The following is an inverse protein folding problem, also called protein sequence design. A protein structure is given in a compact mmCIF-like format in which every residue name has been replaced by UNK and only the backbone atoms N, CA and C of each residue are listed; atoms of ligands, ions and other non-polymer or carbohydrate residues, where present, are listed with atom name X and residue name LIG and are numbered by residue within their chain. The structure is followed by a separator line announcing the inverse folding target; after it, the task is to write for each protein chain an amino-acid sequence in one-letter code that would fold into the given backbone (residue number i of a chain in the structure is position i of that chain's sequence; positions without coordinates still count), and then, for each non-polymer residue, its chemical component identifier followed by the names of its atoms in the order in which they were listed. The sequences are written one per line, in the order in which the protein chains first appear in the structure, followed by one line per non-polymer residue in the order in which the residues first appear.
data_IF_674442873809
#
_entry.id   IF_674442873809
#
_cell.length_a   1.000
_cell.length_b   1.000
_cell.length_c   1.000
_cell.angle_alpha   90.00
_cell.angle_beta   90.00
_cell.angle_gamma   90.00
#
_symmetry.space_group_name_H-M   'P 1'
#
loop_
_entity.id
_entity.type
_entity.pdbx_description
1 polymer ?
#
# COMPACT_ATOMS: atom_id res chain seq x y z
N UNK A 1 75.72 -28.96 -36.94
CA UNK A 1 75.33 -29.81 -35.57
C UNK A 1 74.81 -28.68 -34.57
N UNK A 2 73.42 -28.17 -34.53
CA UNK A 2 72.48 -27.68 -33.63
C UNK A 2 71.66 -28.87 -32.57
N UNK A 3 71.42 -28.36 -31.62
CA UNK A 3 70.81 -27.28 -30.91
C UNK A 3 71.33 -27.22 -29.46
N UNK A 4 71.11 -26.36 -28.75
CA UNK A 4 69.98 -25.86 -27.96
C UNK A 4 70.08 -24.49 -26.74
N UNK A 5 69.18 -23.42 -27.07
CA UNK A 5 68.47 -22.78 -25.89
C UNK A 5 69.02 -22.00 -25.14
N UNK A 6 68.41 -20.35 -26.08
CA UNK A 6 67.69 -19.32 -25.29
C UNK A 6 67.48 -18.99 -23.98
N UNK A 7 68.06 -17.52 -23.56
CA UNK A 7 66.87 -16.59 -22.57
C UNK A 7 67.40 -15.62 -22.70
N UNK A 8 67.37 -14.32 -23.12
CA UNK A 8 67.84 -12.74 -22.35
C UNK A 8 66.45 -12.15 -22.32
N UNK A 9 65.76 -11.61 -22.16
CA UNK A 9 64.65 -10.48 -22.32
C UNK A 9 64.22 -10.18 -21.11
N UNK A 10 64.75 -8.83 -20.78
CA UNK A 10 63.92 -7.68 -20.14
C UNK A 10 62.93 -7.50 -20.02
N UNK A 11 62.10 -7.60 -18.42
CA UNK A 11 60.48 -7.48 -18.05
C UNK A 11 60.34 -6.00 -18.20
N UNK A 12 59.80 -5.07 -18.87
CA UNK A 12 59.40 -4.00 -18.98
C UNK A 12 58.11 -4.06 -19.09
N UNK A 13 56.82 -4.25 -18.52
CA UNK A 13 55.75 -4.03 -18.80
C UNK A 13 54.84 -2.54 -18.73
N UNK A 14 54.79 -2.36 -20.11
CA UNK A 14 53.87 -0.95 -19.83
C UNK A 14 52.47 -1.51 -19.98
N UNK A 15 51.79 -0.96 -18.88
CA UNK A 15 50.52 -0.90 -18.36
C UNK A 15 49.56 -0.09 -19.32
N UNK A 16 49.39 -0.44 -20.81
CA UNK A 16 48.28 0.69 -21.47
C UNK A 16 47.21 -0.31 -20.66
N UNK A 17 46.13 0.87 -19.41
CA UNK A 17 45.16 0.37 -19.50
C UNK A 17 44.21 1.09 -20.75
N UNK A 18 43.59 -0.03 -21.28
CA UNK A 18 42.28 0.05 -21.85
C UNK A 18 41.42 0.73 -21.59
N UNK A 19 40.87 2.28 -21.80
CA UNK A 19 39.84 2.25 -21.07
C UNK A 19 38.52 2.39 -22.35
N UNK A 20 37.87 0.87 -21.58
CA UNK A 20 36.45 0.41 -22.09
C UNK A 20 35.41 1.48 -21.92
N UNK A 21 34.96 1.77 -22.72
CA UNK A 21 34.16 3.04 -22.69
C UNK A 21 32.72 2.25 -22.23
N UNK A 22 32.99 2.37 -20.29
CA UNK A 22 31.68 1.85 -20.02
C UNK A 22 29.89 1.61 -20.38
N UNK A 23 29.67 1.54 -21.21
CA UNK A 23 28.42 1.98 -21.83
C UNK A 23 27.52 1.30 -20.68
N UNK A 24 26.67 2.61 -19.80
CA UNK A 24 26.14 2.38 -18.67
C UNK A 24 24.94 2.02 -19.34
N UNK A 25 24.69 0.52 -19.43
CA UNK A 25 23.16 0.23 -19.93
C UNK A 25 22.19 0.23 -18.62
N UNK A 26 21.64 1.35 -18.21
CA UNK A 26 20.50 1.92 -17.73
C UNK A 26 19.54 1.52 -17.38
N UNK A 27 19.33 0.27 -18.51
CA UNK A 27 17.86 -0.83 -18.45
C UNK A 27 18.11 -1.63 -17.95
N UNK A 28 19.14 -2.55 -17.87
CA UNK A 28 19.15 -3.69 -17.20
C UNK A 28 19.29 -4.07 -15.73
N UNK A 29 19.25 -3.21 -15.05
CA UNK A 29 20.06 -3.06 -13.54
C UNK A 29 18.45 -2.23 -13.22
N UNK A 30 18.18 -3.13 -11.98
CA UNK A 30 17.40 -3.09 -10.70
C UNK A 30 17.31 -1.15 -10.28
N UNK A 31 16.37 -0.31 -10.26
CA UNK A 31 16.42 0.80 -9.99
C UNK A 31 15.19 1.25 -8.85
N UNK A 32 15.68 1.54 -7.72
CA UNK A 32 14.89 2.05 -6.95
C UNK A 32 13.74 3.39 -7.09
N UNK A 33 13.17 3.61 -6.83
CA UNK A 33 12.32 4.81 -7.32
C UNK A 33 11.10 5.14 -5.97
N UNK A 34 10.91 6.54 -6.05
CA UNK A 34 9.75 6.75 -5.37
C UNK A 34 8.62 7.45 -6.22
N UNK A 35 7.11 7.32 -5.42
CA UNK A 35 6.23 8.33 -6.28
C UNK A 35 5.68 9.01 -5.25
N UNK A 36 4.78 9.83 -5.27
CA UNK A 36 3.74 10.47 -3.78
C UNK A 36 2.41 10.49 -4.33
N UNK A 37 1.67 9.90 -3.17
CA UNK A 37 0.53 9.46 -3.28
C UNK A 37 -0.60 10.06 -2.77
N UNK A 38 -1.39 10.69 -2.88
CA UNK A 38 -2.58 11.32 -1.69
C UNK A 38 -4.18 10.62 -2.72
N UNK A 39 -4.82 10.79 -1.48
CA UNK A 39 -6.26 10.85 -1.36
C UNK A 39 -7.23 11.68 -1.90
N UNK A 40 -8.11 11.67 -2.91
CA UNK A 40 -9.25 12.40 -3.65
C UNK A 40 -10.35 12.13 -3.50
N UNK A 41 -11.16 12.60 -2.36
CA UNK A 41 -12.41 12.50 -2.32
C UNK A 41 -13.58 13.18 -2.57
N UNK A 42 -14.15 12.55 -3.73
CA UNK A 42 -15.58 12.86 -4.80
C UNK A 42 -16.67 12.40 -4.04
N UNK A 43 -16.39 11.67 -2.99
CA UNK A 43 -18.07 11.20 -2.43
C UNK A 43 -18.55 11.54 -2.04
N UNK A 44 -19.70 11.93 -1.65
CA UNK A 44 -20.87 12.24 -1.18
C UNK A 44 -20.94 13.13 0.47
N UNK A 45 -19.99 12.32 1.38
CA UNK A 45 -19.34 12.59 2.31
C UNK A 45 -17.72 12.84 2.71
N UNK A 46 -18.03 13.49 3.95
CA UNK A 46 -16.01 13.71 4.36
C UNK A 46 -15.90 12.43 4.85
N UNK A 47 -14.50 12.35 4.73
CA UNK A 47 -14.60 10.63 5.11
C UNK A 47 -13.23 10.75 6.38
N UNK A 48 -13.38 9.99 7.32
CA UNK A 48 -13.29 9.65 8.06
C UNK A 48 -11.45 8.41 8.50
N UNK A 49 -10.81 8.65 9.21
CA UNK A 49 -9.84 7.46 9.65
C UNK A 49 -9.28 7.10 8.07
N UNK A 50 -8.93 7.74 7.43
CA UNK A 50 -8.12 7.01 5.93
C UNK A 50 -7.14 6.78 6.31
N UNK A 51 -6.95 5.47 6.18
CA UNK A 51 -5.70 4.35 6.08
C UNK A 51 -5.42 3.95 4.39
N UNK A 52 -4.33 4.58 4.27
CA UNK A 52 -3.60 4.15 3.26
C UNK A 52 -2.64 3.04 2.70
N UNK A 53 -2.65 1.96 2.65
CA UNK A 53 -1.26 0.71 2.49
C UNK A 53 -0.59 0.72 0.84
N UNK A 54 0.21 0.28 1.54
CA UNK A 54 1.10 -0.02 -0.07
C UNK A 54 2.28 -0.59 0.26
N UNK A 55 2.06 -2.08 -0.79
CA UNK A 55 3.14 -2.76 -0.15
C UNK A 55 3.73 -2.98 -1.80
N UNK A 56 5.07 -2.98 -2.30
CA UNK A 56 5.90 -3.42 -3.51
C UNK A 56 6.27 -5.18 -2.95
N UNK A 57 5.66 -5.74 -3.08
CA UNK A 57 6.18 -7.24 -3.10
C UNK A 57 6.44 -7.12 -1.39
N UNK A 58 7.66 -7.86 -0.92
CA UNK A 58 8.02 -8.03 0.51
C UNK A 58 9.30 -7.23 0.64
N UNK A 59 9.23 -6.49 -0.42
CA UNK A 59 10.46 -5.55 -0.38
C UNK A 59 10.65 -4.46 0.59
N UNK A 60 8.96 -3.36 0.25
CA UNK A 60 8.65 -2.10 0.47
C UNK A 60 7.55 -2.06 0.89
N UNK A 61 7.10 -1.37 2.36
CA UNK A 61 6.04 -1.62 3.10
C UNK A 61 5.36 0.16 3.39
N UNK A 62 4.44 0.54 3.53
CA UNK A 62 4.60 2.22 4.02
C UNK A 62 2.75 1.95 4.13
N UNK A 63 2.44 3.13 5.43
CA UNK A 63 1.52 3.22 5.75
C UNK A 63 0.84 4.65 5.81
N UNK A 64 0.14 5.35 5.31
CA UNK A 64 -0.79 6.43 6.25
C UNK A 64 -1.92 6.77 5.95
N UNK A 65 -2.00 7.62 7.50
CA UNK A 65 -3.19 7.85 8.01
C UNK A 65 -3.31 9.10 7.93
N UNK A 66 -5.09 9.68 7.60
CA UNK A 66 -5.67 10.69 7.13
C UNK A 66 -6.34 10.68 8.64
N UNK A 67 -6.67 11.57 9.46
CA UNK A 67 -7.86 11.49 10.07
C UNK A 67 -9.03 12.38 9.73
N UNK A 68 -9.13 13.13 8.65
CA UNK A 68 -9.72 13.43 7.59
C UNK A 68 -9.51 13.49 6.33
N UNK A 69 -10.10 13.22 5.20
CA UNK A 69 -10.20 13.70 4.00
C UNK A 69 -11.02 14.52 3.44
N UNK A 70 -10.74 15.85 3.43
CA UNK A 70 -12.18 16.61 2.90
C UNK A 70 -12.53 16.26 1.84
N UNK A 71 -13.30 16.65 1.06
CA UNK A 71 -14.40 16.94 -0.50
C UNK A 71 -13.66 17.92 -0.89
N UNK A 72 -13.08 17.23 -2.39
CA UNK A 72 -12.58 17.85 -3.25
C UNK A 72 -11.05 18.12 -2.57
N UNK A 73 -10.04 18.30 -3.54
CA UNK A 73 -8.43 18.09 -2.98
C UNK A 73 -8.02 16.96 -2.66
N UNK A 74 -6.57 16.99 -2.49
CA UNK A 74 -5.71 15.77 -2.17
C UNK A 74 -5.44 15.92 -1.11
N UNK A 75 -5.12 14.79 -0.28
CA UNK A 75 -5.17 14.49 0.92
C UNK A 75 -4.10 14.91 1.42
N UNK A 76 -3.27 15.67 2.76
CA UNK A 76 -2.25 16.34 3.21
C UNK A 76 -1.55 15.38 4.44
N UNK A 77 -0.92 15.09 4.82
CA UNK A 77 0.86 15.08 3.63
C UNK A 77 0.54 14.27 2.73
N UNK A 78 1.01 14.42 1.77
CA UNK A 78 1.50 13.19 0.33
C UNK A 78 2.19 12.09 0.82
N UNK A 79 1.79 11.19 0.66
CA UNK A 79 2.44 10.12 1.05
C UNK A 79 3.33 9.62 0.14
N UNK A 80 4.85 9.40 0.75
CA UNK A 80 5.81 8.68 -0.30
C UNK A 80 6.40 7.59 0.06
N UNK A 81 6.26 6.82 -1.52
CA UNK A 81 6.05 5.03 -1.92
C UNK A 81 7.42 4.63 -2.38
N UNK A 82 7.99 4.21 -2.19
CA UNK A 82 9.34 3.46 -2.40
C UNK A 82 8.94 1.68 -3.36
N UNK A 83 9.44 1.79 -4.33
CA UNK A 83 8.96 1.25 -5.41
C UNK A 83 10.64 0.73 -6.39
N UNK A 84 10.49 -0.60 -6.88
CA UNK A 84 11.62 -0.89 -8.00
C UNK A 84 11.07 -0.98 -9.51
N UNK A 85 11.63 -0.46 -10.21
CA UNK A 85 11.92 -0.98 -12.13
C UNK A 85 13.18 -1.58 -12.54
N UNK A 86 12.71 -1.91 -13.57
CA UNK A 86 13.83 -2.56 -14.72
C UNK A 86 13.09 -3.63 -15.30
N UNK A 87 13.97 -4.37 -16.35
CA UNK A 87 13.74 -5.35 -16.96
C UNK A 87 13.59 -6.70 -15.96
N UNK A 88 14.35 -6.90 -15.34
CA UNK A 88 14.07 -7.76 -14.41
C UNK A 88 13.28 -7.77 -13.00
N UNK A 89 12.51 -7.02 -13.10
CA UNK A 89 12.35 -6.44 -12.10
C UNK A 89 10.54 -7.05 -11.72
N UNK A 90 10.60 -8.44 -11.24
CA UNK A 90 9.10 -9.17 -10.93
C UNK A 90 8.23 -8.40 -9.76
N UNK A 91 8.74 -7.47 -9.17
CA UNK A 91 7.64 -7.21 -7.63
C UNK A 91 6.55 -6.33 -8.46
N UNK A 92 5.79 -6.44 -7.40
CA UNK A 92 4.52 -5.38 -7.75
C UNK A 92 3.90 -4.64 -6.49
N UNK A 93 3.14 -3.88 -7.31
CA UNK A 93 2.69 -2.71 -6.24
C UNK A 93 1.19 -2.96 -5.80
N UNK A 94 0.98 -3.34 -4.54
CA UNK A 94 -0.17 -4.12 -3.96
C UNK A 94 -0.62 -2.73 -3.12
N UNK A 95 -2.10 -2.48 -3.42
CA UNK A 95 -2.52 -1.21 -2.68
C UNK A 95 -4.01 -1.80 -1.79
N UNK A 96 -4.23 -1.06 -0.61
CA UNK A 96 -5.22 -1.50 -0.13
C UNK A 96 -5.41 0.00 0.81
N UNK A 97 -6.99 0.87 0.72
CA UNK A 97 -7.29 1.69 0.99
C UNK A 97 -8.80 1.35 2.63
N UNK A 98 -8.61 1.75 3.53
CA UNK A 98 -9.54 1.43 4.40
C UNK A 98 -9.76 2.82 4.93
N UNK A 99 -11.58 3.32 5.12
CA UNK A 99 -12.04 4.23 5.44
C UNK A 99 -13.33 4.67 6.20
N UNK A 100 -13.93 5.65 7.03
CA UNK A 100 -15.18 5.40 7.40
C UNK A 100 -15.86 6.91 6.70
N UNK A 101 -17.20 6.47 6.70
CA UNK A 101 -17.69 7.62 6.23
C UNK A 101 -18.28 8.58 7.38
N UNK A 102 -18.58 9.78 7.23
CA UNK A 102 -18.70 11.08 8.06
C UNK A 102 -19.38 10.61 9.88
N UNK A 103 -20.17 9.77 9.35
CA UNK A 103 -21.18 9.01 10.36
C UNK A 103 -20.78 8.28 10.69
N UNK A 104 -19.44 8.04 11.16
CA UNK A 104 -18.64 6.99 11.47
C UNK A 104 -19.21 5.29 11.88
N UNK A 105 -20.39 5.29 10.92
CA UNK A 105 -21.23 4.00 10.85
C UNK A 105 -21.09 2.86 10.16
N UNK A 106 -20.41 3.76 8.98
CA UNK A 106 -19.49 2.29 8.04
C UNK A 106 -18.40 2.39 7.50
N UNK A 107 -18.14 1.51 7.53
CA UNK A 107 -16.18 1.27 7.47
C UNK A 107 -16.10 0.36 6.33
N UNK A 108 -15.55 1.01 5.21
CA UNK A 108 -15.10 0.89 3.82
C UNK A 108 -13.95 0.27 3.97
N UNK A 109 -13.53 -0.91 3.08
CA UNK A 109 -12.36 -1.23 2.38
C UNK A 109 -12.31 -1.50 0.68
N UNK A 110 -11.36 -1.48 -0.09
CA UNK A 110 -11.23 -2.08 -0.73
C UNK A 110 -11.11 -3.09 -1.31
N UNK A 111 -11.54 -3.56 -2.67
CA UNK A 111 -11.81 -5.35 -2.56
C UNK A 111 -11.68 -5.52 -4.05
N UNK A 112 -10.73 -6.03 -4.45
CA UNK A 112 -10.80 -6.42 -5.72
C UNK A 112 -11.56 -7.59 -6.12
N UNK A 113 -11.83 -8.43 -5.29
CA UNK A 113 -12.77 -9.78 -5.12
C UNK A 113 -13.47 -9.99 -3.90
N UNK A 114 -13.83 -9.02 -3.58
CA UNK A 114 -14.59 -8.67 -2.37
C UNK A 114 -14.44 -9.47 -0.98
N UNK A 115 -12.79 -9.08 -1.16
CA UNK A 115 -11.61 -9.06 0.12
C UNK A 115 -12.17 -10.45 0.92
N UNK A 116 -12.59 -11.50 0.11
CA UNK A 116 -12.58 -12.75 0.73
C UNK A 116 -11.23 -13.58 1.15
N UNK A 117 -9.96 -13.32 0.22
CA UNK A 117 -8.70 -13.46 0.52
C UNK A 117 -8.25 -12.72 1.60
N UNK A 118 -9.10 -11.53 2.20
CA UNK A 118 -7.97 -10.53 3.17
C UNK A 118 -9.11 -11.43 4.52
N UNK A 119 -10.27 -11.68 4.53
CA UNK A 119 -11.14 -11.82 5.94
C UNK A 119 -10.64 -13.03 5.81
N UNK A 120 -10.57 -14.35 4.86
CA UNK A 120 -10.05 -16.18 5.15
C UNK A 120 -8.82 -15.74 5.76
N UNK A 121 -7.85 -14.96 5.50
CA UNK A 121 -6.67 -14.56 6.59
C UNK A 121 -6.89 -14.34 7.56
N UNK A 122 -7.92 -13.68 7.88
CA UNK A 122 -8.10 -12.55 9.01
C UNK A 122 -8.43 -13.78 9.84
N UNK A 123 -9.78 -14.30 9.36
CA UNK A 123 -10.21 -15.54 10.63
C UNK A 123 -9.05 -16.48 10.86
N UNK A 124 -8.49 -17.06 10.23
CA UNK A 124 -6.88 -17.67 10.20
C UNK A 124 -6.42 -17.05 11.21
N UNK A 125 -5.97 -15.79 11.53
CA UNK A 125 -5.25 -15.70 12.54
C UNK A 125 -5.76 -15.04 13.90
N UNK A 126 -7.05 -14.66 13.40
CA UNK A 126 -8.03 -14.27 14.88
C UNK A 126 -9.37 -15.26 14.83
N UNK A 127 -9.41 -16.10 15.19
CA UNK A 127 -10.36 -17.07 14.76
C UNK A 127 -12.28 -16.66 15.30
N UNK A 128 -12.33 -15.62 16.05
CA UNK A 128 -13.08 -14.89 16.12
C UNK A 128 -13.62 -13.90 15.57
N UNK A 129 -12.54 -13.63 14.32
CA UNK A 129 -13.14 -12.31 13.57
C UNK A 129 -14.09 -12.34 12.18
N UNK A 130 -14.58 -14.04 12.31
CA UNK A 130 -15.65 -14.22 11.64
C UNK A 130 -16.37 -13.03 10.66
N UNK A 131 -16.05 -12.31 9.48
CA UNK A 131 -17.04 -11.93 8.53
C UNK A 131 -17.97 -12.20 8.22
N UNK A 132 -18.78 -12.18 8.27
CA UNK A 132 -19.58 -13.21 7.36
C UNK A 132 -20.18 -12.65 6.11
N UNK A 133 -19.54 -13.35 5.06
CA UNK A 133 -19.80 -13.05 3.58
C UNK A 133 -21.09 -13.28 3.22
N UNK A 134 -21.77 -13.77 4.08
CA UNK A 134 -23.52 -14.07 3.91
C UNK A 134 -24.73 -12.92 4.76
N UNK A 135 -24.84 -11.73 4.61
CA UNK A 135 -26.14 -10.81 4.69
C UNK A 135 -26.25 -10.67 6.08
N UNK A 136 -25.56 -11.20 7.51
CA UNK A 136 -25.35 -11.07 8.79
C UNK A 136 -24.58 -9.57 8.96
N UNK A 137 -25.18 -8.89 9.84
CA UNK A 137 -24.01 -7.70 9.97
C UNK A 137 -23.34 -8.60 11.41
N UNK A 138 -21.72 -8.81 11.59
CA UNK A 138 -21.42 -8.80 12.31
C UNK A 138 -20.64 -7.23 12.44
N UNK A 139 -20.35 -6.33 13.28
CA UNK A 139 -19.85 -4.96 13.67
C UNK A 139 -18.71 -5.44 14.11
N UNK A 140 -17.34 -4.21 13.59
CA UNK A 140 -16.21 -4.07 13.96
C UNK A 140 -16.06 -4.18 15.37
N UNK A 141 -17.59 -3.85 16.35
CA UNK A 141 -17.74 -4.13 17.75
C UNK A 141 -17.50 -5.87 18.39
N UNK A 142 -17.88 -6.45 17.50
CA UNK A 142 -17.58 -7.69 18.20
C UNK A 142 -15.78 -8.33 18.51
N UNK A 143 -15.25 -7.25 17.75
CA UNK A 143 -13.36 -7.21 17.61
C UNK A 143 -12.73 -6.44 18.35
N UNK A 144 -13.34 -5.76 19.21
CA UNK A 144 -12.65 -5.01 20.24
C UNK A 144 -12.86 -6.26 21.46
N UNK A 145 -11.30 -6.98 21.87
CA UNK A 145 -11.04 -7.48 22.70
C UNK A 145 -11.05 -6.89 24.29
N UNK A 146 -11.34 -7.32 25.71
CA UNK A 146 -11.79 -6.90 26.73
C UNK A 146 -10.39 -5.69 27.22
N UNK A 147 -9.44 -5.51 26.14
CA UNK A 147 -8.22 -4.42 26.61
C UNK A 147 -8.18 -3.03 26.13
N UNK A 148 -9.25 -2.77 25.90
CA UNK A 148 -8.87 -0.82 25.79
C UNK A 148 -9.22 -0.11 26.60
N UNK A 149 -8.74 0.09 27.43
CA UNK A 149 -8.99 1.55 28.63
C UNK A 149 -9.09 2.99 27.26
N UNK A 150 -10.53 3.31 27.53
CA UNK A 150 -10.71 4.31 26.96
C UNK A 150 -9.46 5.84 26.75
N UNK A 151 -9.44 5.88 25.96
CA UNK A 151 -8.25 7.03 25.69
C UNK A 151 -8.99 8.26 25.21
N UNK A 152 -9.81 9.31 25.07
CA UNK A 152 -10.23 10.30 24.30
C UNK A 152 -10.60 9.96 22.83
N UNK A 153 -10.99 9.22 22.51
CA UNK A 153 -11.22 8.98 20.70
C UNK A 153 -11.90 7.92 20.30
N UNK A 154 -13.12 8.38 19.54
CA UNK A 154 -14.19 7.47 19.12
C UNK A 154 -13.64 6.16 18.88
N UNK A 155 -14.49 4.90 19.77
CA UNK A 155 -14.74 3.79 19.65
C UNK A 155 -14.31 3.36 18.22
N UNK A 156 -14.88 3.80 16.83
CA UNK A 156 -14.52 3.09 15.11
C UNK A 156 -13.13 3.90 15.18
N UNK A 157 -12.59 4.75 16.07
CA UNK A 157 -11.22 5.47 15.45
C UNK A 157 -10.24 3.87 16.28
N UNK A 158 -9.95 3.66 16.77
CA UNK A 158 -8.99 2.48 17.70
C UNK A 158 -9.70 1.09 17.28
N UNK A 159 -10.68 0.94 17.14
CA UNK A 159 -11.08 -0.23 16.93
C UNK A 159 -10.23 -0.09 14.72
N UNK A 160 -10.47 0.71 13.89
CA UNK A 160 -9.97 1.03 13.02
C UNK A 160 -8.43 0.92 12.83
N UNK A 161 -7.70 1.55 13.80
CA UNK A 161 -6.10 1.22 14.18
C UNK A 161 -5.86 0.39 14.20
N UNK A 162 -6.40 -0.65 15.11
CA UNK A 162 -6.04 -2.29 15.90
C UNK A 162 -5.73 -3.36 14.47
N UNK A 163 -6.98 -2.76 13.53
CA UNK A 163 -7.13 -3.74 12.55
C UNK A 163 -6.68 -2.92 11.42
N UNK A 164 -6.17 -2.08 11.10
CA UNK A 164 -5.04 -2.30 9.97
C UNK A 164 -3.70 -2.13 10.52
N UNK A 165 -3.53 -1.99 11.64
CA UNK A 165 -2.29 -2.22 12.42
C UNK A 165 -1.83 -3.82 12.19
N UNK A 166 -2.50 -4.19 12.33
CA UNK A 166 -2.29 -5.77 11.68
C UNK A 166 -2.58 -6.40 10.28
N UNK A 167 -3.62 -5.62 9.73
CA UNK A 167 -3.05 -5.68 7.86
C UNK A 167 -2.23 -5.19 7.74
N UNK A 168 -1.09 -4.01 8.23
CA UNK A 168 -0.20 -3.31 8.04
C UNK A 168 0.99 -4.59 8.20
N UNK A 169 1.57 -5.15 9.40
CA UNK A 169 2.65 -6.58 10.11
C UNK A 169 2.39 -7.46 8.84
N UNK A 170 1.40 -7.83 8.78
CA UNK A 170 0.85 -9.19 7.55
C UNK A 170 2.35 -9.07 6.32
N UNK A 171 2.49 -10.48 6.03
CA UNK A 171 3.03 -10.36 4.39
C UNK A 171 2.30 -10.38 3.68
N UNK A 172 1.04 -11.35 4.16
CA UNK A 172 0.21 -10.96 2.94
C UNK A 172 -0.40 -10.19 2.03
N UNK A 173 -0.74 -10.22 0.85
CA UNK A 173 -1.55 -9.10 -0.46
C UNK A 173 -2.89 -9.62 -0.81
N UNK A 174 -3.20 -10.75 0.33
CA UNK A 174 -4.59 -10.85 0.04
C UNK A 174 -5.51 -9.69 0.51
N UNK A 175 -6.27 -9.46 -0.58
CA UNK A 175 -7.17 -8.78 -0.79
C UNK A 175 -7.13 -7.16 -1.38
N UNK A 176 -5.54 -6.92 -1.48
CA UNK A 176 -4.82 -5.54 -1.97
C UNK A 176 -5.04 -5.59 -3.88
N UNK A 177 -5.65 -4.76 -3.88
CA UNK A 177 -5.66 -4.22 -5.09
C UNK A 177 -4.26 -3.91 -5.79
N UNK A 178 -3.69 -5.02 -7.20
CA UNK A 178 -2.17 -4.64 -7.64
C UNK A 178 -2.55 -3.04 -8.49
N UNK A 179 -2.03 -2.20 -8.31
CA UNK A 179 -1.55 -1.43 -9.33
C UNK A 179 -0.61 -0.50 -9.62
N UNK A 180 0.42 -1.09 -11.20
CA UNK A 180 2.14 -0.90 -10.51
C UNK A 180 2.45 0.11 -11.23
N UNK A 181 3.05 0.83 -10.34
CA UNK A 181 4.17 2.08 -10.26
C UNK A 181 5.32 1.80 -11.39
N UNK A 182 5.31 2.42 -12.86
CA UNK A 182 6.30 2.62 -13.84
C UNK A 182 7.57 3.78 -13.53
N UNK A 183 8.59 3.48 -14.49
CA UNK A 183 9.34 4.51 -14.66
C UNK A 183 8.52 6.01 -14.47
N UNK A 184 7.83 5.61 -15.55
CA UNK A 184 7.12 7.21 -15.75
C UNK A 184 6.39 8.17 -14.59
N UNK A 185 6.05 7.40 -13.20
CA UNK A 185 5.45 7.92 -11.95
C UNK A 185 6.53 8.50 -11.20
N UNK A 186 7.66 8.31 -11.38
CA UNK A 186 8.93 8.76 -10.57
C UNK A 186 8.54 10.64 -9.86
N UNK A 187 8.89 10.17 -9.03
CA UNK A 187 8.58 11.83 -8.47
C UNK A 187 7.46 12.82 -8.91
N UNK A 188 6.27 11.58 -9.36
CA UNK A 188 4.79 11.66 -9.72
C UNK A 188 3.86 11.77 -8.88
N UNK A 189 2.93 12.59 -8.56
CA UNK A 189 1.82 12.09 -8.09
C UNK A 189 1.01 11.46 -8.84
N UNK A 190 0.36 10.26 -8.01
CA UNK A 190 -0.71 9.54 -7.94
C UNK A 190 -1.76 10.22 -7.18
N UNK A 191 -2.89 10.06 -7.91
CA UNK A 191 -4.32 10.01 -6.89
C UNK A 191 -4.79 9.08 -6.81
N UNK A 192 -5.06 8.44 -6.13
CA UNK A 192 -6.21 7.47 -5.53
C UNK A 192 -7.66 8.22 -5.27
N UNK A 193 -8.24 8.15 -5.88
CA UNK A 193 -10.32 8.55 -6.07
C UNK A 193 -11.09 8.08 -5.76
N UNK A 194 -11.79 8.60 -4.41
CA UNK A 194 -12.54 7.42 -3.89
C UNK A 194 -14.05 8.51 -4.78
N UNK A 195 -14.45 7.90 -5.60
CA UNK A 195 -15.79 7.71 -6.57
C UNK A 195 -17.34 8.60 -5.50
N UNK A 196 -18.04 8.65 -5.97
CA UNK A 196 -19.70 9.20 -5.99
C UNK A 196 -20.46 7.88 -5.11
N UNK A 197 -20.08 7.07 -5.81
CA UNK A 197 -20.57 5.63 -5.53
C UNK A 197 -19.19 4.81 -4.41
N UNK A 198 -18.28 4.87 -3.79
CA UNK A 198 -17.40 4.78 -3.05
C UNK A 198 -16.62 3.78 -3.79
N UNK A 199 -16.69 3.12 -5.05
CA UNK A 199 -15.69 2.60 -5.72
C UNK A 199 -14.50 3.21 -6.00
N UNK A 200 -13.00 3.20 -6.04
CA UNK A 200 -11.72 3.33 -5.87
C UNK A 200 -11.36 2.99 -6.91
N UNK A 201 -10.57 4.79 -7.88
CA UNK A 201 -9.85 4.32 -8.92
C UNK A 201 -8.41 4.84 -8.56
N UNK A 202 -7.30 4.48 -9.04
CA UNK A 202 -5.77 4.49 -8.90
C UNK A 202 -5.82 4.80 -9.94
N UNK A 203 -5.17 6.49 -10.22
CA UNK A 203 -4.30 7.01 -11.30
C UNK A 203 -3.18 7.51 -11.28
N UNK A 204 -2.24 6.66 -11.88
CA UNK A 204 -1.23 7.30 -12.07
C UNK A 204 -1.05 7.66 -13.77
N UNK A 205 0.74 8.21 -13.47
CA UNK A 205 0.91 8.61 -14.84
C UNK A 205 1.43 7.59 -16.10
N UNK A 206 1.32 6.08 -15.63
CA UNK A 206 2.12 5.16 -16.44
C UNK A 206 0.35 4.23 -16.71
N UNK A 207 -0.76 4.59 -16.07
CA UNK A 207 -2.17 3.75 -16.14
C UNK A 207 -3.19 4.52 -14.87
N UNK A 208 -4.16 3.65 -15.46
CA UNK A 208 -5.21 3.47 -14.43
C UNK A 208 -5.80 2.14 -13.62
N UNK A 209 -6.04 2.02 -12.59
CA UNK A 209 -6.75 0.61 -12.40
C UNK A 209 -8.01 1.20 -11.71
N UNK A 210 -9.07 -0.03 -11.63
CA UNK A 210 -10.03 0.24 -10.57
C UNK A 210 -10.47 -0.69 -9.77
N UNK A 211 -11.53 -1.05 -8.50
CA UNK A 211 -11.56 -1.95 -7.56
C UNK A 211 -12.64 -1.09 -6.86
N UNK A 212 -13.88 -2.15 -6.31
CA UNK A 212 -14.93 -2.00 -5.69
C UNK A 212 -14.35 -1.80 -4.10
N UNK A 213 -15.75 -1.60 -3.12
CA UNK A 213 -15.22 -1.86 -1.61
C UNK A 213 -16.38 -2.20 -1.25
N UNK A 214 -15.97 -3.29 0.06
CA UNK A 214 -17.01 -3.57 0.84
C UNK A 214 -17.33 -2.93 2.07
N UNK A 215 -18.28 -2.81 2.35
CA UNK A 215 -18.48 -2.11 3.84
C UNK A 215 -19.28 -2.89 5.08
N UNK A 216 -18.88 -2.93 6.07
CA UNK A 216 -19.39 -3.14 7.70
C UNK A 216 -19.69 -1.88 8.27
N UNK A 217 -20.66 -2.73 9.11
CA UNK A 217 -21.07 -1.19 10.30
C UNK A 217 -19.65 -1.06 11.27
N UNK A 218 -19.65 -0.25 11.77
CA UNK A 218 -18.50 0.46 12.69
C UNK A 218 -19.17 0.09 14.61
N UNK A 219 -18.26 0.53 15.38
CA UNK A 219 -18.55 0.74 16.60
C UNK A 219 -19.82 2.05 16.45
N UNK A 220 -20.68 2.16 17.20
CA UNK A 220 -21.56 3.06 17.48
C UNK A 220 -20.43 3.76 18.51
N UNK A 221 -20.11 5.70 18.27
CA UNK A 221 -20.27 6.11 19.08
C UNK A 221 -20.91 6.18 20.22
N UNK A 222 -20.58 6.04 21.84
CA UNK A 222 -21.71 6.24 22.61
C UNK A 222 -22.38 6.99 22.53
N UNK A 223 -23.29 7.39 22.45
CA UNK A 223 -23.92 9.10 23.18
C UNK A 223 -23.28 9.66 24.00
N UNK A 224 -22.99 10.52 24.15
CA UNK A 224 -22.55 11.34 25.50
C UNK A 224 -23.79 11.59 26.19
N UNK A 225 -23.66 10.94 27.67
CA UNK A 225 -24.63 11.20 28.72
C UNK A 225 -24.95 12.71 28.46
N UNK A 226 -26.35 12.20 28.58
CA UNK A 226 -27.25 13.24 28.58
C UNK A 226 -27.77 13.64 30.24
N UNK A 227 -27.26 15.28 29.90
CA UNK A 227 -26.99 15.75 31.31
C UNK A 227 -28.20 16.17 31.58
#
# INVERSE_FOLDING_TARGET
MLPTSFLSAVLALVAVASAVPQVEIRGLRTQKRYAYVCIRNNSPQRLRNVTLFHKYSDVYKHKQDWPIAEKRGCSSPQMKVEYDTGLFTLGRDWWMLAFTADDSRTIYLTTPKNARGLFDWLDRIFPTFAIITSGTVVSLATMAHPVLSFVSGSATSIAMRIITDQIFNAETTAGYKQHILRESDAMKLMEIVINADYTVTFKSKSGISRTITTSAPSVPDEAPPEN
#
